data_IF_860562645796
#
_entry.id   IF_860562645796
#
_cell.length_a   1.000
_cell.length_b   1.000
_cell.length_c   1.000
_cell.angle_alpha   90.00
_cell.angle_beta   90.00
_cell.angle_gamma   90.00
#
_symmetry.space_group_name_H-M   'P 1'
#
loop_
_entity.id
_entity.type
_entity.pdbx_description
1 polymer ?
#
# COMPACT_ATOMS: atom_id res chain seq x y z
N UNK A 1 18.76 -10.77 16.79
CA UNK A 1 18.82 -8.82 16.19
C UNK A 1 18.42 -8.60 15.44
N UNK A 2 17.44 -8.00 15.08
CA UNK A 2 16.86 -7.17 13.54
C UNK A 2 18.05 -6.95 12.46
N UNK A 3 18.05 -7.78 12.15
CA UNK A 3 19.03 -6.91 10.94
C UNK A 3 18.75 -6.18 10.38
N UNK A 4 19.12 -4.44 10.18
CA UNK A 4 18.86 -3.93 9.19
C UNK A 4 18.66 -4.23 7.87
N UNK A 5 17.77 -4.10 7.31
CA UNK A 5 17.34 -4.61 5.62
C UNK A 5 17.22 -2.97 4.61
N UNK A 6 17.72 -3.02 4.00
CA UNK A 6 17.58 -2.10 2.83
C UNK A 6 15.98 -1.73 2.23
N UNK A 7 15.44 -0.85 2.31
CA UNK A 7 14.14 -0.43 1.69
C UNK A 7 14.13 -0.50 -0.50
N UNK A 8 13.90 -1.46 -0.92
CA UNK A 8 13.20 -1.81 -1.86
C UNK A 8 12.16 -1.43 -2.74
N UNK A 9 11.68 -2.20 -1.70
CA UNK A 9 9.88 -1.27 -2.52
C UNK A 9 9.26 -0.75 -1.63
N UNK A 10 8.20 0.08 -1.88
CA UNK A 10 7.12 0.79 -0.94
C UNK A 10 5.66 0.73 -1.79
N UNK A 11 4.59 -0.32 -0.31
CA UNK A 11 3.44 0.18 -1.30
C UNK A 11 2.73 1.69 -0.50
N UNK A 12 2.47 2.54 -1.27
CA UNK A 12 2.08 3.90 -0.94
C UNK A 12 0.15 3.78 -1.38
N UNK A 13 0.00 3.82 -0.21
CA UNK A 13 -1.71 4.03 -0.19
C UNK A 13 -2.60 5.41 0.40
N UNK A 14 -2.65 6.44 0.26
CA UNK A 14 -2.57 7.68 0.54
C UNK A 14 -3.97 8.45 0.49
N UNK A 15 -4.69 8.91 1.49
CA UNK A 15 -5.57 9.84 0.67
C UNK A 15 -5.33 11.22 1.12
N UNK A 16 -4.64 11.68 1.68
CA UNK A 16 -4.03 12.75 1.99
C UNK A 16 -2.49 12.93 1.53
N UNK A 17 -2.45 13.61 0.79
CA UNK A 17 -0.85 13.83 -0.51
C UNK A 17 0.13 14.77 0.55
N UNK A 18 -0.65 15.79 1.48
CA UNK A 18 0.18 16.78 1.61
C UNK A 18 1.54 16.06 2.11
N UNK A 19 3.03 16.71 1.83
CA UNK A 19 4.55 16.43 2.60
C UNK A 19 4.47 15.03 1.89
N UNK A 20 3.66 14.43 1.18
CA UNK A 20 4.26 13.36 0.67
C UNK A 20 5.60 13.34 0.03
N UNK A 21 5.33 14.23 -1.24
CA UNK A 21 6.08 14.47 -2.52
C UNK A 21 7.89 14.38 -2.00
N UNK A 22 8.56 15.26 -0.74
CA UNK A 22 9.53 15.34 -0.78
C UNK A 22 10.01 13.61 -0.02
N UNK A 23 8.99 13.40 0.97
CA UNK A 23 9.35 11.44 1.06
C UNK A 23 9.53 10.72 -0.02
N UNK A 24 8.66 11.15 -0.89
CA UNK A 24 8.86 10.04 -2.20
C UNK A 24 9.72 10.21 -3.01
N UNK A 25 10.41 11.77 -2.95
CA UNK A 25 11.59 11.72 -4.02
C UNK A 25 12.89 11.17 -3.47
N UNK A 26 12.95 11.42 -2.11
CA UNK A 26 13.92 11.10 -0.88
C UNK A 26 13.87 9.12 -1.56
N UNK A 27 13.07 8.55 -0.96
CA UNK A 27 13.17 7.32 -0.96
C UNK A 27 13.56 6.74 -2.86
N UNK A 28 12.82 7.72 -3.68
CA UNK A 28 13.38 7.48 -5.20
C UNK A 28 14.77 7.70 -5.21
N UNK A 29 15.71 8.64 -4.54
CA UNK A 29 16.79 8.61 -4.70
C UNK A 29 17.95 7.65 -4.12
N UNK A 30 17.28 6.48 -3.19
CA UNK A 30 17.93 5.60 -2.48
C UNK A 30 17.14 4.60 -3.21
N UNK A 31 16.84 4.44 -4.52
CA UNK A 31 16.56 3.81 -5.41
C UNK A 31 14.85 2.55 -4.79
N UNK A 32 14.19 3.47 -4.67
CA UNK A 32 12.67 2.28 -3.60
C UNK A 32 12.13 2.47 -4.86
N UNK A 33 11.88 1.17 -5.19
CA UNK A 33 9.95 1.19 -6.31
C UNK A 33 9.10 1.59 -5.76
N UNK A 34 7.95 1.95 -6.24
CA UNK A 34 6.66 2.65 -5.59
C UNK A 34 5.60 1.28 -6.19
N UNK A 35 4.92 1.34 -5.33
CA UNK A 35 3.59 0.53 -5.60
C UNK A 35 2.31 1.15 -5.52
N UNK A 36 1.40 1.20 -6.12
CA UNK A 36 0.48 1.79 -5.38
C UNK A 36 -0.82 1.82 -6.37
N UNK A 37 -1.93 2.13 -6.19
CA UNK A 37 -2.96 2.47 -6.91
C UNK A 37 -4.25 3.63 -7.01
N UNK A 38 -4.79 3.73 -7.89
CA UNK A 38 -5.82 4.94 -7.48
C UNK A 38 -5.38 6.20 -7.57
N UNK A 39 -5.86 7.05 -7.18
CA UNK A 39 -4.85 8.87 -7.08
C UNK A 39 -3.78 8.59 -6.60
N UNK A 40 -3.22 8.10 -5.56
CA UNK A 40 -1.98 7.82 -4.98
C UNK A 40 -0.48 7.38 -6.16
N UNK A 41 -1.44 6.26 -7.08
CA UNK A 41 -0.45 6.32 -8.19
C UNK A 41 -1.00 7.30 -9.23
N UNK A 42 -1.74 7.87 -9.39
CA UNK A 42 -1.61 9.15 -10.75
C UNK A 42 -0.85 10.34 -9.70
N UNK A 43 -0.80 10.81 -8.75
CA UNK A 43 -0.11 11.97 -8.28
C UNK A 43 1.33 11.13 -8.31
N UNK A 44 1.71 9.98 -7.92
CA UNK A 44 3.43 9.72 -8.15
C UNK A 44 3.56 9.61 -9.22
N UNK A 45 3.10 9.59 -10.33
CA UNK A 45 3.09 9.58 -11.68
C UNK A 45 3.34 11.08 -12.31
N UNK A 46 2.40 11.77 -10.88
CA UNK A 46 2.53 13.49 -11.89
C UNK A 46 3.65 13.90 -11.42
N UNK A 47 4.19 13.39 -10.50
CA UNK A 47 5.68 14.11 -10.38
C UNK A 47 6.97 13.65 -10.82
N UNK A 48 6.56 12.70 -11.92
CA UNK A 48 7.66 12.26 -12.87
C UNK A 48 7.76 10.90 -12.26
N UNK A 49 7.91 10.69 -11.05
CA UNK A 49 8.42 9.36 -10.18
C UNK A 49 7.74 7.95 -10.84
N UNK A 50 8.79 6.96 -11.52
CA UNK A 50 8.02 5.61 -11.90
C UNK A 50 7.30 4.58 -10.50
N UNK A 51 6.04 4.25 -10.89
CA UNK A 51 4.92 3.75 -9.85
C UNK A 51 3.99 2.89 -10.77
N UNK A 52 4.54 1.01 -10.00
CA UNK A 52 3.92 0.21 -10.39
C UNK A 52 2.39 0.35 -10.01
N UNK A 53 1.30 0.08 -10.66
CA UNK A 53 -0.27 -0.62 -10.19
C UNK A 53 -0.24 -1.90 -9.39
N UNK A 54 -0.65 -1.47 -8.64
CA UNK A 54 -1.22 -2.79 -7.43
C UNK A 54 -1.86 -3.67 -8.51
N UNK A 55 -2.82 -3.47 -9.73
CA UNK A 55 -3.88 -3.68 -11.01
C UNK A 55 -3.02 -4.52 -11.10
N UNK A 56 -1.41 -4.09 -11.62
CA UNK A 56 -0.33 -4.93 -12.77
C UNK A 56 0.43 -5.99 -11.98
N UNK A 57 0.47 -5.88 -10.76
CA UNK A 57 1.17 -6.74 -9.85
C UNK A 57 0.48 -7.87 -9.56
N UNK A 58 -1.08 -7.75 -9.72
CA UNK A 58 -2.06 -8.71 -8.74
C UNK A 58 -2.78 -9.42 -9.96
N UNK A 59 -2.74 -8.80 -11.34
CA UNK A 59 -3.34 -9.13 -12.22
C UNK A 59 -4.89 -9.10 -11.99
N UNK A 60 -5.34 -8.63 -11.21
CA UNK A 60 -6.66 -8.55 -10.88
C UNK A 60 -7.49 -7.10 -10.77
N UNK A 61 -8.37 -6.25 -11.48
CA UNK A 61 -8.57 -5.53 -11.60
C UNK A 61 -9.72 -4.52 -10.09
N UNK A 62 -9.28 -3.41 -10.53
CA UNK A 62 -9.90 -2.27 -9.43
C UNK A 62 -11.73 -2.48 -9.77
N UNK A 63 -12.30 -3.57 -8.95
CA UNK A 63 -13.94 -3.57 -9.21
C UNK A 63 -14.48 -3.51 -7.76
N UNK A 64 -15.48 -3.11 -7.74
CA UNK A 64 -16.89 -2.63 -6.82
C UNK A 64 -16.29 -2.02 -5.98
N UNK A 65 -15.74 -0.04 -6.77
CA UNK A 65 -15.58 0.87 -6.75
C UNK A 65 -13.89 0.87 -6.21
N UNK A 66 -13.29 -0.09 -6.07
CA UNK A 66 -12.24 -0.76 -5.55
C UNK A 66 -12.03 -0.61 -4.39
N UNK A 67 -13.10 -1.49 -3.90
CA UNK A 67 -12.95 -1.41 -2.14
C UNK A 67 -12.64 -2.48 -1.52
N UNK A 68 -11.88 -3.87 -3.06
CA UNK A 68 -10.86 -4.99 -2.98
C UNK A 68 -9.56 -4.66 -3.35
N UNK A 69 -9.19 -3.60 -3.83
CA UNK A 69 -8.26 -3.40 -4.79
C UNK A 69 -6.40 -4.05 -4.27
N UNK A 70 -6.26 -3.87 -3.13
CA UNK A 70 -5.50 -4.18 -2.35
C UNK A 70 -5.57 -5.75 -1.08
N UNK A 71 -6.81 -6.18 -1.38
CA UNK A 71 -6.78 -6.82 -0.55
C UNK A 71 -6.82 -8.40 -1.10
N UNK A 72 -5.11 -9.10 -1.64
CA UNK A 72 -4.94 -9.51 -2.71
C UNK A 72 -3.81 -10.08 -1.92
N UNK A 73 -3.18 -11.65 -2.14
CA UNK A 73 -1.32 -12.42 -1.75
C UNK A 73 -0.94 -11.99 -1.84
N UNK A 74 -0.46 -11.15 -3.23
CA UNK A 74 0.31 -10.79 -3.77
C UNK A 74 0.81 -10.09 -3.11
N UNK A 75 -0.18 -9.17 -2.02
CA UNK A 75 0.00 -7.69 -1.82
C UNK A 75 0.39 -8.11 -0.25
N UNK A 76 -0.43 -8.35 0.78
CA UNK A 76 -0.40 -9.35 1.63
C UNK A 76 0.49 -10.34 2.19
N UNK A 77 0.97 -10.93 1.19
CA UNK A 77 1.85 -11.93 1.45
C UNK A 77 3.74 -11.21 1.22
N UNK A 78 3.85 -10.10 0.13
CA UNK A 78 4.51 -9.22 0.34
C UNK A 78 5.03 -8.48 1.69
N UNK A 79 3.81 -8.21 2.29
CA UNK A 79 4.02 -7.22 3.54
C UNK A 79 4.36 -8.58 4.50
N UNK A 80 3.36 -9.75 5.02
CA UNK A 80 3.34 -10.55 5.78
C UNK A 80 5.07 -11.38 5.59
N UNK A 81 5.19 -11.96 4.76
CA UNK A 81 6.43 -13.05 4.22
C UNK A 81 7.38 -12.90 5.11
N UNK A 82 7.77 -13.92 6.14
CA UNK A 82 8.60 -14.05 7.07
C UNK A 82 10.23 -14.31 6.38
N UNK A 83 10.84 -13.32 6.09
CA UNK A 83 12.31 -13.67 5.27
C UNK A 83 13.20 -14.64 5.76
N UNK A 84 12.97 -14.98 6.96
CA UNK A 84 13.97 -15.93 7.64
C UNK A 84 13.59 -16.84 7.73
N UNK A 85 12.71 -17.20 7.91
CA UNK A 85 11.47 -18.87 7.35
C UNK A 85 11.74 -19.33 6.16
N UNK A 86 12.59 -20.55 5.77
CA UNK A 86 12.47 -21.17 4.87
C UNK A 86 11.01 -21.60 3.74
N UNK A 87 10.10 -22.00 4.38
CA UNK A 87 8.73 -22.64 4.07
C UNK A 87 8.34 -20.84 3.43
N UNK A 88 8.22 -20.39 3.98
CA UNK A 88 7.52 -18.51 3.72
C UNK A 88 8.46 -18.33 2.42
N UNK A 89 9.38 -18.35 2.34
CA UNK A 89 10.57 -17.84 1.57
C UNK A 89 10.51 -18.73 0.04
N UNK A 90 10.53 -20.36 0.37
CA UNK A 90 9.91 -20.97 -0.85
C UNK A 90 8.66 -20.75 -1.26
N UNK A 91 7.66 -20.11 -0.53
CA UNK A 91 5.94 -20.37 -1.00
C UNK A 91 5.79 -19.20 -1.64
N UNK A 92 6.46 -17.77 -1.16
CA UNK A 92 7.19 -16.45 -1.57
C UNK A 92 7.70 -16.89 -3.07
N UNK A 93 8.35 -17.42 -3.67
CA UNK A 93 8.93 -17.78 -4.68
C UNK A 93 7.92 -18.53 -5.64
N UNK A 94 7.38 -19.68 -5.20
CA UNK A 94 6.20 -20.32 -6.06
C UNK A 94 5.12 -19.31 -6.33
N UNK A 95 4.28 -19.16 -5.61
CA UNK A 95 3.37 -18.00 -5.76
C UNK A 95 3.99 -16.35 -6.48
N UNK A 96 5.19 -16.30 -7.01
CA UNK A 96 6.09 -15.28 -7.37
C UNK A 96 5.18 -13.79 -6.57
N UNK A 97 5.83 -13.90 -5.25
CA UNK A 97 5.22 -12.56 -4.01
C UNK A 97 6.47 -12.00 -4.49
N UNK A 98 6.29 -10.85 -4.42
CA UNK A 98 7.67 -10.21 -3.95
C UNK A 98 7.96 -9.44 -3.49
N UNK A 99 8.77 -8.97 -1.97
CA UNK A 99 8.85 -8.35 -0.61
C UNK A 99 8.39 -6.98 -0.61
N UNK A 100 7.23 -6.56 -0.16
CA UNK A 100 7.30 -5.45 0.44
C UNK A 100 7.58 -4.55 1.52
N UNK A 101 8.97 -3.60 1.40
CA UNK A 101 9.46 -3.45 2.91
C UNK A 101 9.30 -1.84 3.77
N UNK A 102 8.37 -1.39 3.03
CA UNK A 102 7.55 0.49 3.66
C UNK A 102 6.07 -0.64 3.40
N UNK A 103 5.60 0.08 3.96
CA UNK A 103 3.78 0.78 3.93
C UNK A 103 3.60 1.78 4.50
N UNK A 104 3.44 3.18 3.11
CA UNK A 104 3.11 4.07 3.24
C UNK A 104 1.43 4.02 2.97
N UNK A 105 0.85 4.12 4.31
CA UNK A 105 -0.73 4.37 4.23
C UNK A 105 -1.38 5.34 5.47
N UNK A 106 -2.55 6.32 5.08
CA UNK A 106 -3.39 6.68 6.05
C UNK A 106 -4.43 6.69 6.07
N UNK A 107 -5.70 6.83 6.65
CA UNK A 107 -7.36 6.63 6.35
C UNK A 107 -7.82 7.59 5.82
N UNK A 108 -8.93 7.29 5.48
CA UNK A 108 -10.15 7.87 4.60
C UNK A 108 -10.19 8.92 6.20
N UNK A 109 -10.85 10.30 5.71
CA UNK A 109 -11.22 11.25 6.55
C UNK A 109 -12.16 10.95 6.98
N UNK A 110 -12.86 10.02 7.79
CA UNK A 110 -14.18 9.55 8.82
C UNK A 110 -15.11 10.75 9.40
N UNK A 111 -14.38 10.77 10.31
CA UNK A 111 -14.47 12.05 11.29
C UNK A 111 -14.73 13.40 10.44
N UNK A 112 -14.25 13.92 9.71
CA UNK A 112 -14.38 14.91 9.32
C UNK A 112 -15.74 14.92 8.18
N UNK A 113 -15.53 13.40 7.36
CA UNK A 113 -17.03 13.46 6.92
C UNK A 113 -18.03 13.28 7.80
N UNK A 114 -17.96 12.85 8.84
CA UNK A 114 -19.10 12.94 9.86
C UNK A 114 -19.80 14.39 10.43
N UNK A 115 -18.80 15.01 10.64
CA UNK A 115 -18.29 16.49 11.00
C UNK A 115 -19.24 17.94 9.93
N UNK A 116 -18.96 16.83 9.06
CA UNK A 116 -19.39 18.05 7.60
C UNK A 116 -20.72 18.03 7.55
N UNK A 117 -21.61 16.74 8.04
CA UNK A 117 -22.99 16.68 7.82
C UNK A 117 -23.27 16.34 6.51
N UNK A 118 -22.36 15.55 6.10
CA UNK A 118 -22.41 14.67 4.90
C UNK A 118 -23.82 13.25 4.91
N UNK A 119 -23.85 13.24 4.09
CA UNK A 119 -25.10 11.35 3.80
C UNK A 119 -24.49 10.46 4.65
N UNK A 120 -25.62 9.81 5.32
CA UNK A 120 -25.59 8.42 5.74
C UNK A 120 -24.48 7.66 4.26
N UNK A 121 -24.60 7.71 3.45
CA UNK A 121 -24.28 6.96 2.66
C UNK A 121 -22.98 7.16 2.52
N UNK A 122 -22.66 8.81 2.16
CA UNK A 122 -21.20 9.32 2.16
C UNK A 122 -20.30 8.71 3.15
N UNK A 123 -20.58 8.79 4.57
CA UNK A 123 -19.85 8.36 6.17
C UNK A 123 -19.51 7.24 5.62
N UNK A 124 -20.63 6.17 5.19
CA UNK A 124 -20.03 5.07 5.49
C UNK A 124 -19.47 4.41 4.55
N UNK A 125 -19.20 5.26 2.79
CA UNK A 125 -17.78 5.35 2.11
C UNK A 125 -16.46 5.55 2.43
N UNK A 126 -16.50 6.12 3.33
CA UNK A 126 -15.57 6.50 4.58
C UNK A 126 -15.11 5.54 5.75
N UNK A 127 -15.80 4.29 5.66
CA UNK A 127 -15.27 3.13 6.30
C UNK A 127 -14.03 2.51 5.70
N UNK A 128 -12.88 2.76 6.18
CA UNK A 128 -11.53 2.06 5.52
C UNK A 128 -11.52 0.73 5.20
N UNK A 129 -11.26 0.42 4.78
CA UNK A 129 -11.16 -1.46 4.57
C UNK A 129 -9.84 -1.98 4.53
N UNK A 130 -9.63 -1.61 3.02
CA UNK A 130 -8.00 -1.82 2.30
C UNK A 130 -6.85 -0.87 3.38
N UNK A 131 -7.01 0.85 3.76
CA UNK A 131 -6.19 0.79 5.02
C UNK A 131 -5.87 0.06 5.94
N UNK A 132 -6.76 0.45 7.04
CA UNK A 132 -6.77 -0.55 8.31
C UNK A 132 -6.04 -2.09 8.37
N UNK A 133 -6.42 -2.58 6.95
CA UNK A 133 -6.15 -4.12 6.79
C UNK A 133 -4.62 -3.84 6.49
N UNK A 134 -3.84 -3.06 5.69
CA UNK A 134 -2.50 -2.66 5.67
C UNK A 134 -1.59 -2.34 6.66
N UNK A 135 -2.43 -1.06 7.20
CA UNK A 135 -1.51 -1.05 8.76
C UNK A 135 -1.31 -2.55 10.04
N UNK A 136 -2.63 -3.09 9.70
CA UNK A 136 -2.55 -4.03 10.55
C UNK A 136 -1.19 -5.07 10.18
N UNK A 137 -1.51 -5.20 8.86
CA UNK A 137 -0.33 -6.27 8.18
C UNK A 137 1.07 -5.77 8.39
N UNK A 138 1.25 -4.62 7.88
CA UNK A 138 2.60 -3.85 7.99
C UNK A 138 3.14 -4.38 10.34
N UNK A 139 2.34 -3.73 10.60
CA UNK A 139 2.42 -3.89 12.30
C UNK A 139 2.87 -5.11 12.75
N UNK A 140 2.39 -6.25 12.19
CA UNK A 140 2.26 -7.86 12.23
C UNK A 140 3.80 -8.08 11.92
N UNK A 141 4.76 -7.49 10.85
CA UNK A 141 5.52 -8.32 10.45
C UNK A 141 6.51 -6.92 10.14
N UNK A 142 6.75 -5.76 11.03
CA UNK A 142 7.67 -5.15 10.93
C UNK A 142 9.15 -5.74 11.47
#
# INVERSE_FOLDING_TARGET
MATNRKIQTALVSVYHKDGLEPLLRALHRHGVQFLSTGGTHDFICSLGLPCERVEDLTGYPSILGGRVKTLHPKVFGGILGRRDLADDVQQMAQYEIGNIDLVIVDLYPFEDTVASGASAADIIEKIDIGGISLIRAAAKNF
#
